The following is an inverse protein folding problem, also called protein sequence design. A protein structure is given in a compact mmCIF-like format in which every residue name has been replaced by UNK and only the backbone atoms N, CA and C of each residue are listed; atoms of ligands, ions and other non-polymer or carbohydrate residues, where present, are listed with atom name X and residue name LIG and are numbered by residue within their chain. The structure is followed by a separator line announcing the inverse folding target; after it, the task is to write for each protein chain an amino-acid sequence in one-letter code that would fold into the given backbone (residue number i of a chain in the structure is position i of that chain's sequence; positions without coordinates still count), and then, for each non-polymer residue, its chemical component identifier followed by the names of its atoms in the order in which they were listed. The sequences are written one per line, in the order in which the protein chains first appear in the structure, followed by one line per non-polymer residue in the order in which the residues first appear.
data_IF_565466686311
#
_entry.id   IF_565466686311
#
_cell.length_a   1.000
_cell.length_b   1.000
_cell.length_c   1.000
_cell.angle_alpha   90.00
_cell.angle_beta   90.00
_cell.angle_gamma   90.00
#
_symmetry.space_group_name_H-M   'P 1'
#
loop_
_entity.id
_entity.type
_entity.pdbx_description
1 polymer ?
#
# COMPACT_ATOMS: atom_id res chain seq x y z
N UNK A 1 2.22 2.29 4.16
CA UNK A 1 1.88 3.59 3.54
C UNK A 1 2.39 3.12 1.78
N UNK A 2 1.56 3.33 0.70
CA UNK A 2 1.96 3.05 -0.30
C UNK A 2 2.02 1.73 -0.76
N UNK A 3 1.79 0.19 -0.16
CA UNK A 3 1.99 -1.22 -0.34
C UNK A 3 2.25 -1.29 -1.67
N UNK A 4 3.48 -2.10 -2.00
CA UNK A 4 3.51 -3.20 -3.56
C UNK A 4 3.11 -4.37 -2.79
N UNK A 5 2.16 -4.90 -3.31
CA UNK A 5 1.78 -6.05 -2.93
C UNK A 5 1.41 -7.25 -3.78
N UNK A 6 1.13 -6.89 -5.25
CA UNK A 6 0.28 -7.98 -5.77
C UNK A 6 1.43 -7.87 -7.64
N UNK A 7 2.65 -8.45 -7.54
CA UNK A 7 3.39 -8.94 -8.34
C UNK A 7 2.69 -9.34 -9.42
N UNK A 8 1.60 -9.70 -9.69
CA UNK A 8 0.72 -10.13 -10.99
C UNK A 8 0.18 -8.74 -11.48
N UNK A 9 -0.16 -8.08 -10.89
CA UNK A 9 -0.64 -6.46 -11.86
C UNK A 9 -2.31 -6.98 -11.69
N UNK A 10 -2.88 -7.17 -10.69
CA UNK A 10 -4.44 -7.83 -11.36
C UNK A 10 -5.23 -6.37 -10.45
N UNK A 11 -4.81 -5.58 -9.72
CA UNK A 11 -5.19 -4.76 -9.08
C UNK A 11 -5.92 -3.39 -10.61
N UNK A 12 -7.14 -3.03 -10.85
CA UNK A 12 -7.27 -2.11 -11.51
C UNK A 12 -7.32 -0.76 -11.72
N UNK A 13 -6.51 -0.31 -10.73
CA UNK A 13 -5.63 0.71 -10.57
C UNK A 13 -4.63 0.82 -11.41
N UNK A 14 -3.86 0.22 -11.57
CA UNK A 14 -2.42 -0.23 -12.13
C UNK A 14 -2.53 0.43 -13.39
N UNK A 15 -3.97 -0.04 -14.13
CA UNK A 15 -4.40 0.21 -15.42
C UNK A 15 -4.91 1.95 -15.62
N UNK A 16 -5.47 2.16 -14.57
CA UNK A 16 -6.85 3.15 -14.89
C UNK A 16 -6.09 4.40 -14.39
N UNK A 17 -5.36 4.33 -13.18
CA UNK A 17 -4.00 5.27 -13.13
C UNK A 17 -2.76 5.38 -13.68
N UNK A 18 -2.49 4.57 -14.51
CA UNK A 18 -1.52 4.94 -15.54
C UNK A 18 -0.79 5.75 -15.87
N UNK A 19 -2.40 7.13 -16.41
CA UNK A 19 -1.61 8.22 -16.64
C UNK A 19 -1.29 9.14 -15.58
N UNK A 20 -2.45 9.14 -14.31
CA UNK A 20 -2.71 9.97 -13.12
C UNK A 20 -1.50 9.91 -12.13
N UNK A 21 -0.70 8.68 -12.36
CA UNK A 21 0.35 8.69 -11.34
C UNK A 21 1.56 9.39 -11.61
N UNK A 22 1.87 10.83 -11.24
CA UNK A 22 3.31 11.39 -11.15
C UNK A 22 4.44 10.94 -10.60
N UNK A 23 4.39 9.92 -10.09
CA UNK A 23 6.02 9.00 -9.04
C UNK A 23 6.25 7.74 -9.58
N UNK A 24 5.33 6.98 -10.07
CA UNK A 24 5.73 5.87 -10.42
C UNK A 24 4.81 5.71 -11.07
N UNK A 25 6.07 5.28 -12.42
CA UNK A 25 4.91 4.70 -14.08
C UNK A 25 4.75 3.42 -13.82
N UNK A 26 4.01 3.04 -14.59
CA UNK A 26 3.42 1.94 -14.17
C UNK A 26 4.09 0.49 -14.92
N UNK A 27 5.13 1.10 -16.28
CA UNK A 27 6.19 0.32 -16.77
C UNK A 27 6.86 0.45 -16.04
N UNK A 28 7.34 1.22 -14.72
CA UNK A 28 8.91 0.81 -13.89
C UNK A 28 8.82 0.32 -12.58
N UNK A 29 7.11 -0.07 -12.28
CA UNK A 29 6.54 -0.74 -11.15
C UNK A 29 6.69 -2.70 -11.69
N UNK A 30 6.39 -2.28 -13.11
CA UNK A 30 6.53 -3.94 -13.52
C UNK A 30 7.68 -4.29 -14.19
N UNK A 31 8.49 -2.77 -14.63
CA UNK A 31 10.19 -3.83 -14.42
C UNK A 31 10.61 -4.27 -13.17
N UNK A 32 10.73 -3.30 -12.07
CA UNK A 32 11.06 -3.86 -10.78
C UNK A 32 10.54 -4.96 -9.81
N UNK A 33 9.02 -5.59 -10.24
CA UNK A 33 8.66 -6.64 -10.07
C UNK A 33 9.13 -7.57 -10.58
N UNK A 34 9.76 -7.55 -12.00
CA UNK A 34 10.31 -8.59 -12.77
C UNK A 34 11.21 -8.73 -12.33
N UNK A 35 12.08 -7.97 -12.02
CA UNK A 35 13.78 -8.07 -11.93
C UNK A 35 13.96 -8.56 -10.21
N UNK A 36 12.76 -8.64 -9.44
CA UNK A 36 12.65 -8.98 -7.92
C UNK A 36 12.74 -10.24 -8.33
N UNK A 37 11.58 -11.14 -8.88
CA UNK A 37 11.45 -12.22 -9.24
C UNK A 37 11.90 -13.43 -9.75
N UNK A 38 13.04 -12.61 -10.72
CA UNK A 38 14.02 -13.29 -11.54
C UNK A 38 13.36 -15.10 -12.06
N UNK A 39 11.72 -14.96 -12.68
CA UNK A 39 11.31 -16.46 -12.60
C UNK A 39 10.91 -16.68 -12.01
N UNK A 40 10.72 -16.37 -10.65
CA UNK A 40 9.81 -17.05 -9.33
C UNK A 40 8.71 -16.72 -9.22
N UNK A 41 7.30 -17.65 -9.26
CA UNK A 41 6.15 -17.24 -9.31
C UNK A 41 5.79 -16.32 -8.39
N UNK A 42 5.08 -15.09 -9.18
CA UNK A 42 4.58 -14.08 -8.51
C UNK A 42 3.40 -13.89 -7.88
N UNK A 43 3.17 -15.00 -7.53
CA UNK A 43 1.74 -15.08 -6.80
C UNK A 43 2.43 -15.66 -5.19
N UNK A 44 3.78 -16.11 -5.23
CA UNK A 44 4.17 -16.74 -3.93
C UNK A 44 4.19 -15.64 -2.55
N UNK A 45 3.56 -15.84 -1.78
CA UNK A 45 3.05 -15.25 -0.59
C UNK A 45 3.94 -14.13 0.05
N UNK A 46 5.21 -14.81 0.08
CA UNK A 46 6.78 -13.98 0.42
C UNK A 46 6.80 -12.56 -0.43
N UNK A 47 6.48 -12.80 -1.64
CA UNK A 47 6.49 -11.69 -2.37
C UNK A 47 5.47 -10.92 -2.68
N UNK A 48 4.63 -11.67 -3.35
CA UNK A 48 3.09 -11.04 -3.19
C UNK A 48 1.99 -11.16 -1.92
N UNK A 49 2.35 -10.02 -1.12
CA UNK A 49 1.51 -10.93 0.24
C UNK A 49 0.26 -11.07 0.15
N UNK A 50 -0.47 -10.16 -0.67
CA UNK A 50 -2.36 -10.45 -1.32
C UNK A 50 -3.10 -11.92 -1.15
N UNK A 51 -1.64 -12.75 -1.36
CA UNK A 51 -1.70 -14.08 -1.46
C UNK A 51 -1.50 -15.12 -0.32
N UNK A 52 -1.07 -14.51 0.56
CA UNK A 52 -1.01 -14.92 2.03
C UNK A 52 -1.65 -14.86 2.42
N UNK A 53 -1.63 -16.12 4.20
CA UNK A 53 -2.67 -15.93 5.00
C UNK A 53 -2.38 -14.96 5.90
N UNK A 54 -3.09 -14.19 6.32
CA UNK A 54 -3.26 -12.69 6.94
C UNK A 54 -3.45 -12.91 8.68
N UNK A 55 -3.87 -14.10 9.10
CA UNK A 55 -4.88 -14.27 10.00
C UNK A 55 -3.61 -14.01 11.17
N UNK A 56 -4.05 -13.23 12.24
CA UNK A 56 -3.13 -13.63 13.46
C UNK A 56 -2.18 -12.31 13.28
N UNK A 57 -2.45 -11.64 12.73
CA UNK A 57 -1.42 -10.35 11.58
C UNK A 57 -1.98 -9.41 12.99
N UNK A 58 -0.78 -8.20 13.41
CA UNK A 58 -1.83 -7.37 13.95
C UNK A 58 -2.52 -6.25 13.49
N UNK A 59 -2.89 -5.45 14.49
CA UNK A 59 -3.84 -4.43 13.47
C UNK A 59 -2.72 -3.59 12.73
N UNK A 60 -3.64 -3.39 11.70
CA UNK A 60 -2.54 -2.22 10.31
C UNK A 60 -2.96 -1.18 9.86
N UNK A 61 -2.64 -0.46 9.90
CA UNK A 61 -2.73 1.22 9.40
C UNK A 61 -2.19 1.09 7.96
N UNK A 62 -2.92 0.80 6.93
CA UNK A 62 -3.15 1.63 5.45
C UNK A 62 -2.89 2.45 4.50
N UNK A 63 -2.10 3.29 4.18
CA UNK A 63 -2.33 4.77 3.80
C UNK A 63 -1.58 4.73 2.28
N UNK A 64 -2.58 5.13 1.08
CA UNK A 64 -2.90 5.09 -0.08
C UNK A 64 -3.01 6.34 -0.50
N UNK A 65 -2.51 7.05 -1.56
CA UNK A 65 -3.35 7.84 -2.68
C UNK A 65 -4.06 7.93 -3.54
N UNK A 66 -5.12 8.07 -3.66
CA UNK A 66 -6.07 7.95 -4.94
C UNK A 66 -5.41 7.70 -6.11
N UNK A 67 -4.87 8.50 -6.57
CA UNK A 67 -4.01 9.00 -8.32
C UNK A 67 -2.60 7.85 -8.15
N UNK A 68 -2.51 6.75 -7.16
CA UNK A 68 -1.75 5.65 -7.13
C UNK A 68 -2.14 4.52 -8.28
N UNK A 69 -1.21 3.94 -8.95
CA UNK A 69 -1.57 2.67 -9.48
C UNK A 69 -0.75 1.65 -8.64
N UNK A 70 -0.97 1.75 -7.30
CA UNK A 70 -0.80 0.91 -6.14
C UNK A 70 -2.38 0.97 -5.24
N UNK A 71 -3.13 1.88 -5.50
CA UNK A 71 -4.06 1.93 -4.76
C UNK A 71 -4.81 0.81 -4.65
N UNK A 72 -5.51 -0.01 -5.71
CA UNK A 72 -6.01 -1.45 -5.48
C UNK A 72 -5.46 -2.60 -4.68
N UNK A 73 -3.97 -2.23 -4.67
CA UNK A 73 -3.52 -3.27 -3.82
C UNK A 73 -3.70 -2.96 -2.68
N UNK A 74 -3.76 -1.96 -1.87
CA UNK A 74 -4.14 -1.46 -0.81
C UNK A 74 -5.50 -1.84 -0.43
N UNK A 75 -6.38 -1.55 -1.21
CA UNK A 75 -7.63 -1.83 -0.86
C UNK A 75 -7.99 -2.78 -1.37
N UNK A 76 -7.08 -4.09 -1.88
CA UNK A 76 -7.27 -5.39 -1.78
C UNK A 76 -6.85 -5.95 -0.36
N UNK A 77 -5.40 -5.50 -0.08
CA UNK A 77 -4.71 -6.10 1.16
C UNK A 77 -5.79 -5.75 2.31
N UNK A 78 -6.39 -4.32 2.59
CA UNK A 78 -7.71 -4.14 3.07
C UNK A 78 -8.41 -5.00 3.48
N UNK A 79 -9.17 -5.47 2.64
CA UNK A 79 -10.03 -5.95 2.04
C UNK A 79 -9.96 -7.57 2.93
N UNK A 80 -8.40 -8.46 2.88
CA UNK A 80 -8.03 -9.58 2.90
C UNK A 80 -7.90 -9.60 4.44
N UNK A 81 -7.18 -8.64 4.85
CA UNK A 81 -6.70 -8.31 6.48
C UNK A 81 -8.07 -8.64 7.09
N UNK A 82 -8.94 -7.55 6.57
CA UNK A 82 -10.48 -7.40 7.77
C UNK A 82 -11.39 -8.89 7.37
N UNK A 83 -11.33 -9.59 6.21
CA UNK A 83 -11.73 -10.48 6.27
C UNK A 83 -11.04 -11.83 7.14
N UNK A 84 -9.65 -11.99 7.24
CA UNK A 84 -9.22 -12.42 8.07
C UNK A 84 -9.06 -12.15 10.05
N UNK A 85 -10.19 -11.34 10.20
CA UNK A 85 -10.45 -10.37 11.78
C UNK A 85 -8.94 -10.17 12.11
N UNK A 86 -8.28 -9.26 11.50
CA UNK A 86 -7.24 -8.31 11.94
C UNK A 86 -8.24 -6.76 11.50
N UNK A 87 -7.63 -6.09 12.75
CA UNK A 87 -8.44 -4.44 13.40
C UNK A 87 -7.40 -3.65 11.53
N UNK A 88 -8.23 -3.60 10.77
CA UNK A 88 -7.60 -2.94 9.37
C UNK A 88 -8.41 -1.04 9.83
N UNK A 89 -7.71 -0.15 9.65
CA UNK A 89 -7.63 0.99 9.28
C UNK A 89 -7.20 1.19 7.99
N UNK A 90 -7.71 1.26 6.83
CA UNK A 90 -7.28 1.87 5.67
C UNK A 90 -8.07 3.42 4.97
N UNK A 91 -6.73 4.61 4.60
CA UNK A 91 -6.94 5.61 4.12
C UNK A 91 -6.60 5.89 3.44
N UNK A 92 -7.70 6.40 1.92
CA UNK A 92 -7.32 6.71 0.09
C UNK A 92 -7.13 7.89 0.13
N UNK A 93 -6.42 8.57 0.26
CA UNK A 93 -6.00 10.14 0.13
C UNK A 93 -6.16 10.99 -0.92
N UNK A 94 -6.82 12.14 -0.90
CA UNK A 94 -7.52 12.44 -2.33
C UNK A 94 -6.36 13.24 -3.35
N UNK A 95 -5.84 13.01 -4.38
CA UNK A 95 -4.71 13.70 -4.98
C UNK A 95 -3.57 13.23 -4.55
N UNK A 96 -3.36 12.32 -3.44
CA UNK A 96 -1.93 12.39 -2.97
C UNK A 96 -1.22 11.35 -3.82
N UNK A 97 0.17 12.04 -4.54
CA UNK A 97 1.29 10.40 -5.01
C UNK A 97 1.27 9.45 -4.58
N UNK A 98 2.14 8.97 -4.78
CA UNK A 98 3.03 7.39 -4.23
C UNK A 98 4.03 7.96 -2.68
N UNK A 99 3.48 7.23 -1.92
CA UNK A 99 4.48 7.44 -0.87
C UNK A 99 4.97 9.24 -0.52
N UNK A 100 3.40 9.79 -0.54
CA UNK A 100 3.47 11.61 0.01
C UNK A 100 4.47 12.01 1.07
N UNK A 101 4.27 11.07 2.10
CA UNK A 101 4.88 11.44 3.45
C UNK A 101 5.87 12.09 3.45
N UNK A 102 6.84 11.18 2.45
CA UNK A 102 8.29 11.45 1.98
C UNK A 102 8.44 13.17 1.65
N UNK A 103 7.66 13.76 1.11
CA UNK A 103 7.94 15.21 1.05
C UNK A 103 6.69 15.91 1.98
N UNK A 104 6.77 15.70 3.26
CA UNK A 104 5.90 16.17 4.77
C UNK A 104 6.95 17.69 4.64
N UNK A 105 8.01 18.12 4.09
CA UNK A 105 8.71 19.66 4.38
C UNK A 105 7.74 20.39 3.43
N UNK A 106 7.36 19.61 2.49
CA UNK A 106 6.79 20.63 1.41
C UNK A 106 4.96 20.46 1.15
N UNK A 107 5.01 19.58 1.24
CA UNK A 107 3.12 18.88 1.15
C UNK A 107 2.86 18.38 2.49
N UNK A 108 1.68 19.03 3.04
CA UNK A 108 1.27 19.63 4.94
C UNK A 108 0.36 17.91 4.56
N UNK A 109 -0.03 17.33 3.84
CA UNK A 109 -0.40 16.46 3.94
C UNK A 109 -0.17 14.99 4.51
N UNK A 110 1.41 15.16 3.91
CA UNK A 110 2.29 14.53 4.28
C UNK A 110 2.42 14.50 5.33
N UNK A 111 2.79 15.71 6.39
CA UNK A 111 2.93 16.12 7.91
C UNK A 111 1.46 15.16 8.36
N UNK A 112 0.62 15.66 8.01
CA UNK A 112 -1.11 14.99 8.74
C UNK A 112 -0.91 13.57 8.58
N UNK A 113 -0.64 12.44 7.28
CA UNK A 113 0.00 11.43 7.39
C UNK A 113 0.70 10.38 7.96
N UNK A 114 1.72 11.39 8.34
CA UNK A 114 3.20 10.98 9.60
C UNK A 114 1.93 11.22 10.92
N UNK A 115 1.42 12.36 11.37
CA UNK A 115 0.97 12.32 12.38
C UNK A 115 -0.04 11.05 12.36
N UNK A 116 -0.81 10.74 11.64
CA UNK A 116 -1.64 9.66 11.86
C UNK A 116 -1.07 8.24 11.93
N UNK A 117 -0.14 7.84 11.34
CA UNK A 117 0.87 7.08 11.77
C UNK A 117 0.91 6.79 13.67
N UNK A 118 1.67 8.12 13.50
CA UNK A 118 2.41 8.26 14.96
C UNK A 118 1.08 8.49 15.74
N UNK A 119 0.11 8.76 15.99
CA UNK A 119 -1.68 8.49 16.34
C UNK A 119 -1.59 6.86 16.71
N UNK A 120 -1.73 6.01 15.59
CA UNK A 120 -2.29 4.83 15.30
C UNK A 120 -1.00 4.22 16.35
N UNK A 121 0.31 4.44 16.27
CA UNK A 121 1.86 3.57 16.81
C UNK A 121 1.30 3.59 18.23
N UNK A 122 0.96 5.25 18.89
CA UNK A 122 0.76 5.38 20.05
C UNK A 122 -0.95 4.66 20.53
N UNK A 123 -1.89 4.16 19.95
CA UNK A 123 -2.65 3.54 20.23
C UNK A 123 -3.06 1.94 20.01
N UNK A 124 -1.90 2.09 19.54
CA UNK A 124 -1.84 0.14 19.34
C UNK A 124 -0.63 -0.85 20.17
N UNK A 125 0.37 0.28 20.38
CA UNK A 125 1.24 -0.70 20.84
C UNK A 125 1.35 -0.25 22.51
N UNK A 126 0.56 -0.63 23.50
CA UNK A 126 1.31 -0.29 24.84
C UNK A 126 2.11 0.20 25.38
N UNK A 127 1.68 1.35 26.22
CA UNK A 127 3.02 1.68 26.85
C UNK A 127 3.42 0.60 27.96
N UNK A 128 5.19 0.33 27.64
CA UNK A 128 6.09 -0.40 28.60
C UNK A 128 5.92 0.05 29.81
#
# INVERSE_FOLDING_TARGET
MSPYLDLTFTGESHYLNALQDPMIPLAGVVFGGRTYLQGADPKHPEASPIYGDAAGLPPTLIQCGSDEVLRSDSERMAQNLRAAGVATELEVWHLMPHAWHAFSRYVPEGRFAIAKIGAFIRKTIPAA
#
